data_IF_883651451872
#
_entry.id   IF_883651451872
#
_cell.length_a   1.000
_cell.length_b   1.000
_cell.length_c   1.000
_cell.angle_alpha   90.00
_cell.angle_beta   90.00
_cell.angle_gamma   90.00
#
_symmetry.space_group_name_H-M   'P 1'
#
loop_
_entity.id
_entity.type
_entity.pdbx_description
1 polymer ?
#
# COMPACT_ATOMS: atom_id res chain seq x y z
N UNK A 1 -4.35 -1.31 -18.15
CA UNK A 1 -4.19 -0.84 -16.81
C UNK A 1 -3.74 -1.38 -15.31
N UNK A 2 -2.98 -0.81 -14.61
CA UNK A 2 -2.45 -1.97 -13.54
C UNK A 2 -3.90 -2.41 -12.39
N UNK A 3 -3.22 -3.29 -11.40
CA UNK A 3 -4.27 -3.56 -10.96
C UNK A 3 -4.33 -2.75 -9.79
N UNK A 4 -3.23 -2.23 -9.22
CA UNK A 4 -3.51 -1.55 -7.67
C UNK A 4 -2.56 0.23 -8.86
N UNK A 5 -3.72 1.64 -8.44
CA UNK A 5 -2.95 2.69 -9.15
C UNK A 5 -1.48 2.92 -8.04
N UNK A 6 -0.48 2.70 -8.49
CA UNK A 6 0.75 2.49 -7.46
C UNK A 6 1.39 3.79 -8.27
N UNK A 7 1.89 4.64 -7.09
CA UNK A 7 2.37 6.06 -7.87
C UNK A 7 4.44 6.06 -7.35
N UNK A 8 5.05 6.15 -8.01
CA UNK A 8 6.43 5.91 -8.01
C UNK A 8 6.86 7.43 -7.70
N UNK A 9 6.06 8.06 -8.07
CA UNK A 9 6.17 9.50 -7.57
C UNK A 9 6.13 9.48 -6.59
N UNK A 10 5.06 9.48 -5.63
CA UNK A 10 5.08 9.49 -3.87
C UNK A 10 5.71 9.05 -3.30
N UNK A 11 5.97 7.29 -3.74
CA UNK A 11 6.89 6.84 -2.62
C UNK A 11 9.05 7.40 -2.72
N UNK A 12 9.06 6.79 -4.23
CA UNK A 12 10.18 7.70 -4.53
C UNK A 12 10.57 9.36 -4.04
N UNK A 13 10.09 9.60 -5.03
CA UNK A 13 10.13 11.45 -5.15
C UNK A 13 9.74 12.10 -3.87
N UNK A 14 9.13 11.98 -3.65
CA UNK A 14 8.35 12.72 -2.30
C UNK A 14 8.84 11.98 -1.09
N UNK A 15 8.73 11.07 -0.63
CA UNK A 15 9.36 10.41 0.58
C UNK A 15 10.47 9.94 0.55
N UNK A 16 11.04 10.06 -1.08
CA UNK A 16 12.78 9.78 -0.99
C UNK A 16 12.84 8.53 -0.62
N UNK A 17 12.14 7.31 -0.52
CA UNK A 17 12.32 5.88 -0.25
C UNK A 17 13.63 5.45 -1.22
N UNK A 18 14.00 4.71 -0.83
CA UNK A 18 15.02 3.84 -1.35
C UNK A 18 14.56 3.08 -2.51
N UNK A 19 15.26 2.88 -3.83
CA UNK A 19 14.68 2.38 -4.56
C UNK A 19 15.44 0.50 -4.47
N UNK A 20 16.12 0.82 -3.45
CA UNK A 20 16.73 -0.54 -3.25
C UNK A 20 15.40 -1.73 -1.79
N UNK A 21 14.58 -0.64 -1.36
CA UNK A 21 13.68 -0.79 -0.37
C UNK A 21 12.66 -2.01 -0.77
N UNK A 22 12.17 -1.49 -2.17
CA UNK A 22 11.28 -2.40 -2.73
C UNK A 22 11.84 -3.52 -3.41
N UNK A 23 12.78 -3.12 -4.52
CA UNK A 23 13.47 -3.53 -5.28
C UNK A 23 14.65 -4.49 -4.69
N UNK A 24 14.66 -5.19 -3.97
CA UNK A 24 14.96 -5.90 -3.22
C UNK A 24 16.85 -6.52 -3.78
N UNK A 25 16.32 -7.11 -5.01
CA UNK A 25 17.06 -8.49 -5.54
C UNK A 25 18.29 -7.44 -6.59
N UNK A 26 17.87 -6.12 -6.68
CA UNK A 26 18.79 -5.49 -7.83
C UNK A 26 20.21 -5.63 -7.51
N UNK A 27 20.67 -5.44 -6.38
CA UNK A 27 22.21 -6.07 -6.15
C UNK A 27 22.93 -7.40 -6.11
N UNK A 28 22.20 -8.38 -6.20
CA UNK A 28 21.88 -9.65 -6.33
C UNK A 28 21.58 -10.29 -8.01
N UNK A 29 21.05 -9.94 -8.62
CA UNK A 29 20.74 -10.16 -9.42
C UNK A 29 20.38 -9.58 -10.90
N UNK A 30 20.53 -10.21 -12.40
CA UNK A 30 20.00 -9.55 -13.85
C UNK A 30 18.91 -8.90 -14.02
N UNK A 31 17.66 -9.17 -12.72
CA UNK A 31 16.25 -8.59 -12.57
C UNK A 31 15.88 -7.96 -11.36
N UNK A 32 15.70 -6.87 -11.46
CA UNK A 32 14.97 -6.21 -10.51
C UNK A 32 13.29 -6.87 -10.43
N UNK A 33 13.10 -7.44 -9.12
CA UNK A 33 11.68 -8.35 -9.09
C UNK A 33 10.43 -7.09 -8.59
N UNK A 34 9.87 -7.52 -8.92
CA UNK A 34 8.62 -6.80 -8.05
C UNK A 34 8.45 -7.13 -6.71
N UNK A 35 8.35 -6.15 -5.76
CA UNK A 35 8.27 -6.44 -4.24
C UNK A 35 7.05 -7.46 -3.96
N UNK A 36 7.12 -8.09 -2.77
CA UNK A 36 6.41 -9.31 -1.94
C UNK A 36 5.18 -7.92 -1.60
N UNK A 37 3.78 -8.41 -1.50
CA UNK A 37 2.97 -7.63 -0.92
C UNK A 37 3.23 -7.23 0.92
N UNK A 38 3.94 -8.04 1.11
CA UNK A 38 4.70 -7.91 2.75
C UNK A 38 5.28 -6.13 2.74
N UNK A 39 6.30 -6.29 1.41
CA UNK A 39 7.05 -5.21 1.60
C UNK A 39 6.09 -3.86 1.73
N UNK A 40 4.59 -4.03 0.95
CA UNK A 40 3.78 -2.99 1.32
C UNK A 40 2.96 -2.88 2.84
N UNK A 41 2.80 -3.90 3.08
CA UNK A 41 2.26 -3.82 4.89
C UNK A 41 3.34 -3.42 5.74
N UNK A 42 4.82 -3.58 5.57
CA UNK A 42 5.64 -2.56 6.63
C UNK A 42 5.05 -1.15 7.12
N UNK A 43 4.45 -0.48 6.24
CA UNK A 43 3.74 0.49 6.45
C UNK A 43 2.32 0.55 6.11
N UNK A 44 1.60 0.38 5.42
CA UNK A 44 0.35 0.16 5.20
C UNK A 44 -0.22 -0.52 6.01
N UNK A 45 -0.07 -1.12 6.78
CA UNK A 45 -0.33 -1.52 8.36
C UNK A 45 -0.83 -0.37 9.09
N UNK A 46 0.16 0.82 8.68
CA UNK A 46 -0.43 2.19 9.75
C UNK A 46 -0.79 3.10 9.09
N UNK A 47 -0.63 3.24 7.01
CA UNK A 47 -1.30 4.11 6.55
C UNK A 47 -1.76 3.82 5.03
N UNK A 48 -3.70 3.87 5.77
CA UNK A 48 -4.10 3.57 5.33
C UNK A 48 -5.12 4.54 3.97
N UNK A 49 -4.50 6.00 4.31
CA UNK A 49 -5.00 6.72 3.15
C UNK A 49 -3.71 8.37 3.36
N UNK A 50 -3.66 9.00 2.35
CA UNK A 50 -3.13 9.96 2.31
C UNK A 50 -3.18 10.85 3.20
N UNK A 51 -1.80 11.23 3.86
CA UNK A 51 -2.48 12.49 4.86
C UNK A 51 -3.37 13.57 5.36
N UNK A 52 -3.31 14.04 4.13
CA UNK A 52 -4.36 15.31 3.88
C UNK A 52 -5.90 14.94 4.33
N UNK A 53 -6.27 13.39 3.60
CA UNK A 53 -7.41 12.73 3.76
C UNK A 53 -7.69 12.18 5.33
N UNK A 54 -6.59 11.77 6.29
CA UNK A 54 -7.06 11.36 7.18
C UNK A 54 -6.75 13.05 8.05
N UNK A 55 -6.39 13.83 7.98
CA UNK A 55 -6.33 15.55 8.96
C UNK A 55 -7.82 15.92 8.58
N UNK A 56 -8.15 15.91 7.54
CA UNK A 56 -9.58 16.42 6.95
C UNK A 56 -10.95 15.52 8.00
N UNK A 57 -10.46 14.32 8.22
CA UNK A 57 -11.44 13.62 8.86
C UNK A 57 -10.89 13.89 10.76
N UNK A 58 -10.22 13.79 10.86
CA UNK A 58 -9.52 14.38 12.25
C UNK A 58 -10.57 15.48 12.31
N UNK A 59 -10.42 16.74 11.43
CA UNK A 59 -11.20 18.21 11.55
C UNK A 59 -13.05 17.90 11.35
N UNK A 60 -12.97 17.23 10.38
CA UNK A 60 -14.39 17.05 10.61
C UNK A 60 -15.66 16.17 11.85
N UNK A 61 -14.71 15.36 12.25
CA UNK A 61 -14.79 14.63 13.43
C UNK A 61 -15.02 15.63 15.00
N UNK A 62 -14.04 16.84 14.70
CA UNK A 62 -13.86 17.51 16.01
C UNK A 62 -14.90 18.59 15.58
N UNK A 63 -15.38 18.76 14.89
CA UNK A 63 -16.34 19.73 14.21
C UNK A 63 -17.81 19.40 14.61
N UNK A 64 -17.62 18.30 14.80
CA UNK A 64 -18.88 17.30 14.82
C UNK A 64 -19.09 16.73 16.42
N UNK A 65 -18.26 16.60 17.05
CA UNK A 65 -17.80 16.63 18.11
C UNK A 65 -17.88 14.74 18.46
N UNK A 66 -17.10 14.24 17.48
CA UNK A 66 -17.77 12.27 17.34
C UNK A 66 -15.76 12.45 17.47
N UNK A 67 -15.89 11.14 17.35
CA UNK A 67 -14.47 10.27 17.28
C UNK A 67 -14.66 10.31 15.87
N UNK A 68 -13.14 10.38 15.85
CA UNK A 68 -12.34 10.21 13.89
C UNK A 68 -12.72 8.86 13.60
N UNK A 69 -13.22 8.73 12.24
CA UNK A 69 -13.57 7.47 11.54
C UNK A 69 -12.07 7.04 10.70
N UNK A 70 -11.82 5.34 10.65
CA UNK A 70 -10.61 5.32 10.23
C UNK A 70 -10.96 5.30 8.38
N UNK A 71 -10.19 6.25 7.68
CA UNK A 71 -9.86 6.56 6.65
C UNK A 71 -9.53 5.43 5.50
N UNK A 72 -9.85 4.62 4.76
CA UNK A 72 -9.02 3.97 4.00
C UNK A 72 -9.46 4.70 2.47
N UNK A 73 -8.17 4.20 1.65
CA UNK A 73 -8.12 4.77 0.35
C UNK A 73 -8.68 3.39 -0.66
N UNK A 74 -9.54 3.93 -1.42
CA UNK A 74 -9.83 2.97 -2.42
C UNK A 74 -8.54 1.97 -2.71
N UNK A 75 -7.40 2.36 -3.42
CA UNK A 75 -6.38 1.73 -3.76
C UNK A 75 -5.59 0.81 -2.79
N UNK A 76 -5.49 1.30 -1.33
CA UNK A 76 -4.99 0.92 -0.32
C UNK A 76 -6.14 -0.53 0.45
N UNK A 77 -7.71 -0.16 0.11
CA UNK A 77 -8.30 -1.41 0.09
C UNK A 77 -8.07 -2.43 -0.55
N UNK A 78 -7.41 -2.63 -1.85
CA UNK A 78 -7.07 -3.43 -2.63
C UNK A 78 -6.20 -4.32 -2.15
N UNK A 79 -5.48 -3.37 -1.77
CA UNK A 79 -3.44 -3.98 -0.59
C UNK A 79 -4.32 -5.04 0.10
N UNK A 80 -5.12 -4.60 1.03
CA UNK A 80 -5.39 -5.02 2.22
C UNK A 80 -6.32 -6.51 1.33
N UNK A 81 -7.25 -6.44 0.58
CA UNK A 81 -8.16 -7.36 0.48
C UNK A 81 -6.88 -8.25 -0.24
N UNK A 82 -5.51 -8.09 -0.78
CA UNK A 82 -4.77 -9.00 -1.28
C UNK A 82 -3.95 -9.67 -0.29
N UNK A 83 -3.62 -8.97 1.13
CA UNK A 83 -2.90 -9.27 1.87
C UNK A 83 -3.49 -10.07 3.16
N UNK A 84 -5.02 -10.31 2.95
CA UNK A 84 -6.26 -10.57 3.81
C UNK A 84 -5.83 -9.84 5.25
N UNK A 85 -5.93 -8.49 5.21
CA UNK A 85 -5.37 -7.65 6.52
C UNK A 85 -6.64 -6.96 6.37
N UNK A 86 -7.32 -6.65 7.91
CA UNK A 86 -8.46 -5.89 8.08
C UNK A 86 -7.97 -4.70 8.74
N UNK A 87 -7.87 -3.28 8.30
CA UNK A 87 -7.44 -2.32 8.93
C UNK A 87 -8.44 -1.62 10.05
N UNK A 88 -9.63 -2.50 10.07
CA UNK A 88 -10.59 -2.31 11.33
C UNK A 88 -9.94 -3.06 13.09
N UNK A 89 -9.59 -4.15 12.90
CA UNK A 89 -9.26 -5.15 13.95
C UNK A 89 -7.39 -4.53 13.47
N UNK A 90 -6.59 -4.49 12.84
CA UNK A 90 -5.41 -4.41 12.46
C UNK A 90 -4.99 -5.27 13.16
N UNK A 91 -5.86 -6.43 12.53
CA UNK A 91 -5.88 -8.33 11.80
C UNK A 91 -5.27 -9.02 11.07
N UNK A 92 -4.42 -9.67 10.53
CA UNK A 92 -4.87 -10.47 9.61
C UNK A 92 -5.82 -11.65 9.84
N UNK A 93 -6.71 -12.04 8.57
CA UNK A 93 -8.02 -12.23 8.43
C UNK A 93 -6.98 -14.10 8.33
N UNK A 94 -7.74 -14.64 10.16
CA UNK A 94 -7.39 -16.37 9.76
C UNK A 94 -8.39 -16.94 8.83
N UNK A 95 -7.86 -18.14 8.28
CA UNK A 95 -8.36 -18.59 6.63
C UNK A 95 -8.71 -18.36 5.85
N UNK A 96 -8.39 -16.82 5.54
CA UNK A 96 -8.58 -15.86 4.50
C UNK A 96 -7.32 -16.53 3.65
N UNK A 97 -7.32 -16.60 2.32
CA UNK A 97 -6.22 -17.09 1.24
C UNK A 97 -5.64 -15.90 0.61
N UNK A 98 -4.64 -15.29 1.23
CA UNK A 98 -4.14 -13.84 0.21
C UNK A 98 -3.61 -14.90 -0.98
N UNK A 99 -3.89 -13.54 -2.23
CA UNK A 99 -3.23 -13.93 -3.52
C UNK A 99 -2.34 -12.82 -3.49
N UNK A 100 -1.76 -13.22 -4.99
CA UNK A 100 -0.55 -12.31 -5.65
C UNK A 100 -1.25 -11.65 -6.57
N UNK A 101 -0.79 -9.66 -6.26
CA UNK A 101 -1.23 -8.82 -7.19
C UNK A 101 -0.69 -9.48 -8.48
N UNK A 102 -1.44 -9.39 -9.66
CA UNK A 102 -1.20 -10.24 -11.45
C UNK A 102 -0.92 -8.61 -11.53
N UNK A 103 0.38 -8.20 -11.61
CA UNK A 103 1.25 -6.69 -12.12
C UNK A 103 1.04 -6.91 -13.85
N UNK A 104 0.53 -5.85 -14.51
CA UNK A 104 0.98 -5.98 -15.95
C UNK A 104 2.65 -5.54 -16.22
N UNK A 105 3.54 -5.95 -16.51
CA UNK A 105 4.79 -6.05 -16.75
C UNK A 105 4.85 -5.32 -18.37
N UNK A 106 5.48 -3.94 -17.75
CA UNK A 106 5.56 -3.32 -18.66
C UNK A 106 6.72 -3.23 -19.52
N UNK A 107 8.28 -3.59 -19.18
CA UNK A 107 9.10 -3.78 -19.93
C UNK A 107 9.45 -5.62 -20.30
N UNK A 108 9.72 -5.19 -21.76
CA UNK A 108 10.08 -6.59 -22.49
C UNK A 108 11.31 -6.25 -23.19
N UNK A 109 12.16 -6.98 -23.20
CA UNK A 109 13.25 -7.04 -23.88
C UNK A 109 12.70 -8.21 -25.37
N UNK A 110 13.17 -8.31 -26.46
CA UNK A 110 13.26 -8.87 -27.81
C UNK A 110 13.51 -9.93 -27.56
#
# INVERSE_FOLDING_TARGET
>A
EQPIDFSHQMHAGELEISCKYCHTSVEKSQTAEIPATSTCMNCHEYVSAPWDSVKLEEQLASEQNRDPELVVSPEIQKLYQSAGFDPQSMEYIENENPYSIRWNKVHHLP
#
